data_IF_160540248957
#
_entry.id   IF_160540248957
#
_cell.length_a   1.000
_cell.length_b   1.000
_cell.length_c   1.000
_cell.angle_alpha   90.00
_cell.angle_beta   90.00
_cell.angle_gamma   90.00
#
_symmetry.space_group_name_H-M   'P 1'
#
loop_
_entity.id
_entity.type
_entity.pdbx_description
1 polymer ?
#
# COMPACT_ATOMS: atom_id res chain seq x y z
N UNK A 1 17.23 -17.97 4.00
CA UNK A 1 15.85 -18.38 4.03
C UNK A 1 15.82 -16.87 3.03
N UNK A 2 15.18 -16.91 1.85
CA UNK A 2 15.73 -15.91 0.73
C UNK A 2 15.12 -14.35 1.21
N UNK A 3 15.53 -13.27 1.37
CA UNK A 3 15.00 -12.16 1.92
C UNK A 3 13.90 -11.85 1.83
N UNK A 4 13.22 -12.17 0.28
CA UNK A 4 12.08 -11.82 -0.42
C UNK A 4 10.99 -13.14 0.47
N UNK A 5 11.60 -14.02 0.80
CA UNK A 5 9.94 -14.77 1.16
C UNK A 5 10.17 -14.10 2.42
N UNK A 6 10.65 -14.01 3.68
CA UNK A 6 10.80 -13.27 4.79
C UNK A 6 10.17 -11.71 4.53
N UNK A 7 9.83 -11.06 3.62
CA UNK A 7 8.97 -10.02 3.58
C UNK A 7 7.93 -10.15 3.06
N UNK A 8 7.56 -10.99 2.21
CA UNK A 8 6.36 -11.92 1.87
C UNK A 8 5.88 -12.34 3.05
N UNK A 9 6.22 -13.26 4.31
CA UNK A 9 5.77 -13.94 4.99
C UNK A 9 4.89 -12.55 6.01
N UNK A 10 5.82 -11.72 6.23
CA UNK A 10 5.69 -10.43 6.96
C UNK A 10 4.35 -9.63 6.41
N UNK A 11 4.47 -9.34 5.35
CA UNK A 11 3.35 -8.40 4.33
C UNK A 11 1.81 -9.40 5.00
N UNK A 12 1.43 -10.60 4.32
CA UNK A 12 0.46 -11.33 4.66
C UNK A 12 0.14 -11.76 5.47
N UNK A 13 1.58 -11.41 6.90
CA UNK A 13 0.51 -11.93 8.29
C UNK A 13 0.27 -10.43 8.54
N UNK A 14 0.75 -9.43 8.11
CA UNK A 14 0.22 -8.03 8.48
C UNK A 14 -0.83 -7.80 7.97
N UNK A 15 -1.15 -8.26 6.87
CA UNK A 15 -2.53 -7.76 6.06
C UNK A 15 -3.79 -8.55 6.78
N UNK A 16 -3.68 -10.23 6.77
CA UNK A 16 -4.36 -10.48 7.59
C UNK A 16 -4.81 -9.78 8.91
N UNK A 17 -3.44 -9.67 9.51
CA UNK A 17 -3.91 -8.98 10.70
C UNK A 17 -4.54 -7.60 10.64
N UNK A 18 -4.36 -6.59 10.16
CA UNK A 18 -5.18 -5.62 9.23
C UNK A 18 -6.68 -5.87 8.89
N UNK A 19 -6.57 -7.16 8.67
CA UNK A 19 -8.09 -7.48 8.14
C UNK A 19 -9.17 -7.77 9.26
N UNK A 20 -8.04 -8.60 10.34
CA UNK A 20 -9.15 -8.82 11.63
C UNK A 20 -9.33 -7.24 12.27
N UNK A 21 -8.58 -6.26 12.11
CA UNK A 21 -8.94 -5.76 13.13
C UNK A 21 -9.58 -3.83 12.13
N UNK A 22 -10.00 -4.64 10.49
CA UNK A 22 -10.81 -3.77 10.22
C UNK A 22 -12.35 -4.63 10.17
N UNK A 23 -12.31 -5.93 10.35
CA UNK A 23 -13.88 -6.73 10.74
C UNK A 23 -14.61 -6.01 12.21
N UNK A 24 -13.01 -6.14 13.04
CA UNK A 24 -13.22 -5.04 14.68
C UNK A 24 -13.93 -4.08 14.45
N UNK A 25 -12.99 -2.97 13.70
CA UNK A 25 -13.56 -1.96 13.52
C UNK A 25 -15.01 -1.54 13.14
N UNK A 26 -15.40 -2.17 11.79
CA UNK A 26 -16.81 -2.19 11.41
C UNK A 26 -18.09 -2.21 12.56
N UNK A 27 -17.55 -3.37 13.15
CA UNK A 27 -18.41 -3.62 14.45
C UNK A 27 -18.77 -2.71 15.22
N UNK A 28 -18.24 -1.74 15.01
CA UNK A 28 -18.71 -0.25 15.79
C UNK A 28 -19.40 1.06 15.31
N UNK A 29 -19.75 0.43 13.69
CA UNK A 29 -20.83 1.11 13.01
C UNK A 29 -22.18 0.22 12.76
N UNK A 30 -23.02 1.68 13.11
CA UNK A 30 -24.55 1.32 12.57
C UNK A 30 -24.59 0.78 11.19
N UNK A 31 -25.82 0.26 10.60
CA UNK A 31 -26.70 -0.25 9.46
C UNK A 31 -26.37 1.03 8.72
N UNK A 32 -27.02 1.95 9.33
CA UNK A 32 -27.36 3.54 8.46
C UNK A 32 -25.68 3.89 8.06
N UNK A 33 -24.52 4.16 9.11
CA UNK A 33 -23.32 4.72 8.53
C UNK A 33 -22.63 3.45 7.95
N UNK A 34 -22.79 2.43 8.34
CA UNK A 34 -22.00 1.37 7.06
C UNK A 34 -22.66 1.70 5.25
N UNK A 35 -23.74 1.53 5.01
CA UNK A 35 -24.76 2.90 4.24
C UNK A 35 -23.46 3.67 3.42
N UNK A 36 -23.72 4.39 4.73
CA UNK A 36 -23.24 6.38 4.10
C UNK A 36 -21.17 6.13 4.16
N UNK A 37 -20.94 4.75 4.60
CA UNK A 37 -19.71 4.82 4.29
C UNK A 37 -19.43 4.03 3.36
N UNK A 38 -20.01 3.30 2.53
CA UNK A 38 -19.97 2.63 0.61
C UNK A 38 -20.10 3.80 0.05
N UNK A 39 -21.78 4.54 0.20
CA UNK A 39 -21.54 6.29 -0.63
C UNK A 39 -20.86 6.51 -0.65
N UNK A 40 -20.30 7.08 0.73
CA UNK A 40 -19.33 8.05 0.34
C UNK A 40 -17.99 7.87 -0.15
N UNK A 41 -17.80 6.45 0.15
CA UNK A 41 -16.53 6.34 -0.63
C UNK A 41 -16.68 5.59 -2.15
N UNK A 42 -17.48 5.65 -2.84
CA UNK A 42 -17.94 5.15 -3.89
C UNK A 42 -16.93 5.95 -5.12
N UNK A 43 -17.14 7.08 -5.20
CA UNK A 43 -16.34 8.22 -6.11
C UNK A 43 -14.73 7.92 -6.04
N UNK A 44 -14.63 7.93 -4.95
CA UNK A 44 -12.96 7.61 -4.23
C UNK A 44 -12.24 6.44 -4.84
N UNK A 45 -13.35 5.45 -4.93
CA UNK A 45 -12.63 3.89 -5.57
C UNK A 45 -12.48 3.99 -7.21
N UNK A 46 -13.53 4.64 -7.78
CA UNK A 46 -13.43 5.16 -9.28
C UNK A 46 -11.83 5.76 -9.65
N UNK A 47 -11.81 7.17 -8.50
CA UNK A 47 -10.72 7.77 -8.49
C UNK A 47 -9.39 6.87 -8.56
N UNK A 48 -9.44 6.25 -7.47
CA UNK A 48 -8.23 5.39 -6.93
C UNK A 48 -7.48 4.39 -7.91
N UNK A 49 -8.34 3.66 -8.71
CA UNK A 49 -7.75 2.41 -9.77
C UNK A 49 -7.81 3.30 -10.82
N UNK A 50 -8.12 4.79 -11.39
CA UNK A 50 -7.62 5.44 -12.27
C UNK A 50 -6.21 5.94 -11.88
N UNK A 51 -6.48 6.53 -10.81
CA UNK A 51 -4.69 6.51 -10.54
C UNK A 51 -3.59 5.54 -10.48
N UNK A 52 -3.87 4.38 -9.82
CA UNK A 52 -3.48 3.17 -9.63
C UNK A 52 -2.81 2.49 -11.12
N UNK A 53 -4.33 2.82 -12.35
CA UNK A 53 -3.67 2.27 -13.61
C UNK A 53 -2.41 3.56 -14.22
N UNK A 54 -2.75 4.58 -13.92
CA UNK A 54 -1.61 5.69 -14.28
C UNK A 54 -0.15 5.36 -13.85
N UNK A 55 -0.32 5.08 -12.60
CA UNK A 55 0.99 4.53 -12.09
C UNK A 55 1.83 3.32 -12.53
N UNK A 56 0.91 2.33 -13.18
CA UNK A 56 0.99 1.61 -13.84
C UNK A 56 1.40 1.32 -15.59
N UNK A 57 0.67 2.43 -16.08
CA UNK A 57 1.22 2.73 -17.24
C UNK A 57 2.38 3.31 -17.36
N UNK A 58 2.26 4.67 -16.87
CA UNK A 58 3.41 5.87 -16.53
C UNK A 58 5.22 4.45 -16.33
N UNK A 59 5.12 3.73 -15.44
CA UNK A 59 6.12 2.57 -15.26
C UNK A 59 6.42 1.93 -16.36
N UNK A 60 5.13 1.30 -17.26
CA UNK A 60 5.30 0.04 -18.29
C UNK A 60 5.99 1.11 -19.58
N UNK A 61 5.81 2.54 -19.59
CA UNK A 61 6.15 3.75 -20.66
C UNK A 61 7.57 3.64 -20.64
N UNK A 62 8.00 3.94 -18.97
CA UNK A 62 9.69 4.81 -18.60
C UNK A 62 10.20 3.03 -18.66
N UNK A 63 9.70 2.29 -18.78
CA UNK A 63 10.83 0.90 -18.91
C UNK A 63 10.54 0.41 -20.27
N UNK A 64 9.75 0.69 -21.63
CA UNK A 64 9.81 0.05 -22.87
C UNK A 64 10.13 1.29 -23.76
N UNK A 65 10.11 2.66 -23.29
CA UNK A 65 10.35 3.68 -24.06
C UNK A 65 11.82 4.66 -23.45
N UNK A 66 11.86 4.39 -22.60
CA UNK A 66 13.18 5.30 -22.07
C UNK A 66 14.05 4.71 -21.26
N UNK A 67 15.29 5.08 -21.86
CA UNK A 67 16.65 4.13 -21.63
C UNK A 67 16.62 4.51 -19.96
N UNK A 68 16.38 4.57 -18.87
CA UNK A 68 16.35 4.80 -17.48
C UNK A 68 16.87 3.45 -16.76
N UNK A 69 18.14 3.74 -16.07
CA UNK A 69 18.71 2.77 -15.44
C UNK A 69 16.99 1.97 -14.88
N UNK A 70 17.66 0.73 -14.93
CA UNK A 70 16.40 -0.29 -13.90
C UNK A 70 15.66 0.10 -12.73
N UNK A 71 17.14 -0.48 -11.81
CA UNK A 71 16.80 0.17 -10.18
C UNK A 71 16.49 1.54 -10.23
N UNK A 72 16.59 3.01 -10.24
CA UNK A 72 15.86 4.02 -10.72
C UNK A 72 14.50 3.77 -10.82
N UNK A 73 13.87 3.48 -12.09
CA UNK A 73 12.96 2.84 -12.31
C UNK A 73 11.70 2.64 -11.71
N UNK A 74 12.52 1.05 -11.00
CA UNK A 74 11.86 0.45 -10.24
C UNK A 74 11.19 1.12 -8.42
N UNK A 75 12.55 2.28 -8.01
CA UNK A 75 12.60 2.56 -7.00
C UNK A 75 11.49 3.60 -6.92
N UNK A 76 11.56 4.50 -8.24
CA UNK A 76 10.56 5.36 -8.59
C UNK A 76 9.09 4.68 -8.75
N UNK A 77 8.99 3.72 -9.29
CA UNK A 77 7.77 2.92 -9.02
C UNK A 77 7.14 2.59 -7.78
N UNK A 78 8.04 1.95 -7.00
CA UNK A 78 7.57 1.88 -5.55
C UNK A 78 7.33 2.94 -4.69
N UNK A 79 8.17 3.72 -4.91
CA UNK A 79 7.74 5.19 -4.16
C UNK A 79 6.69 5.79 -4.77
N UNK A 80 6.02 5.97 -5.98
CA UNK A 80 4.84 6.34 -6.40
C UNK A 80 3.82 5.61 -5.41
N UNK A 81 3.91 4.48 -5.66
CA UNK A 81 2.77 3.55 -5.23
C UNK A 81 2.90 3.86 -3.51
N UNK A 82 3.65 4.22 -2.75
CA UNK A 82 4.14 4.27 -1.42
C UNK A 82 3.10 5.87 -0.76
N UNK A 83 3.78 6.59 -2.10
CA UNK A 83 2.86 7.95 -1.87
C UNK A 83 1.62 8.00 -2.33
N UNK A 84 1.08 7.59 -3.61
CA UNK A 84 -0.30 7.41 -3.67
C UNK A 84 -1.30 6.93 -2.27
N UNK A 85 -0.34 5.38 -1.63
CA UNK A 85 -1.26 5.00 -0.48
C UNK A 85 -1.31 5.96 0.27
N UNK A 86 -0.25 6.62 0.64
CA UNK A 86 -0.09 7.70 1.78
C UNK A 86 -1.16 8.74 1.17
N UNK A 87 -1.71 9.69 0.47
CA UNK A 87 -2.62 10.58 -0.13
C UNK A 87 -3.68 9.58 0.29
N UNK A 88 -3.89 8.42 -0.24
CA UNK A 88 -5.32 8.27 -0.25
C UNK A 88 -5.70 7.75 0.91
N UNK A 89 -4.56 7.40 1.72
CA UNK A 89 -5.02 6.96 3.63
C UNK A 89 -5.27 8.42 4.34
N UNK A 90 -4.46 9.48 3.97
CA UNK A 90 -4.77 10.47 4.90
C UNK A 90 -5.97 11.20 4.37
N UNK A 91 -6.98 11.27 3.19
CA UNK A 91 -7.91 11.93 2.53
C UNK A 91 -8.83 10.78 3.17
N UNK A 92 -8.83 9.59 3.23
CA UNK A 92 -9.50 8.37 4.29
C UNK A 92 -9.97 8.81 5.76
N UNK A 93 -9.06 9.31 6.37
CA UNK A 93 -9.09 9.56 7.49
C UNK A 93 -9.40 10.97 7.79
N UNK A 94 -9.29 12.05 7.10
CA UNK A 94 -9.74 13.13 7.13
C UNK A 94 -11.17 12.92 6.81
N UNK A 95 -11.40 12.37 5.40
CA UNK A 95 -12.98 11.92 5.19
C UNK A 95 -14.43 11.16 6.53
N UNK A 96 -13.17 10.00 7.01
CA UNK A 96 -14.18 9.49 8.12
C UNK A 96 -14.35 10.38 9.44
N UNK A 97 -13.35 11.41 9.84
CA UNK A 97 -13.51 12.33 10.44
C UNK A 97 -14.75 13.12 10.40
N UNK A 98 -14.75 13.93 9.24
CA UNK A 98 -15.95 14.49 8.73
C UNK A 98 -16.89 14.36 8.26
N UNK A 99 -17.51 12.67 8.41
CA UNK A 99 -18.52 12.00 8.35
C UNK A 99 -19.27 11.62 10.20
N UNK A 100 -18.10 11.97 11.01
CA UNK A 100 -18.48 12.16 12.50
C UNK A 100 -18.36 10.49 13.05
N UNK A 101 -17.84 9.99 11.77
CA UNK A 101 -17.54 8.38 12.30
C UNK A 101 -17.23 7.98 14.06
N UNK A 102 -17.29 6.80 14.54
CA UNK A 102 -17.03 6.48 16.18
C UNK A 102 -15.64 6.59 16.26
N UNK A 103 -14.89 7.30 17.03
CA UNK A 103 -13.41 7.37 17.49
C UNK A 103 -12.91 5.81 17.51
N UNK A 104 -13.18 5.41 17.77
CA UNK A 104 -12.92 3.56 17.95
C UNK A 104 -12.97 2.97 16.19
N UNK A 105 -13.73 2.95 15.80
CA UNK A 105 -13.75 2.89 14.16
C UNK A 105 -12.66 3.42 13.79
N UNK A 106 -12.44 4.76 14.17
CA UNK A 106 -11.14 5.88 13.02
C UNK A 106 -9.97 5.12 13.83
N UNK A 107 -10.08 4.75 14.52
CA UNK A 107 -8.67 4.35 15.57
C UNK A 107 -7.90 2.70 15.27
N UNK A 108 -9.35 1.82 15.14
CA UNK A 108 -9.06 0.53 14.74
C UNK A 108 -8.39 0.92 13.30
N UNK A 109 -9.06 1.23 12.20
CA UNK A 109 -9.08 1.59 10.58
C UNK A 109 -8.11 2.19 10.63
N UNK A 110 -6.95 3.57 11.97
CA UNK A 110 -5.87 3.69 11.75
C UNK A 110 -4.80 2.82 11.84
N UNK A 111 -5.24 1.85 13.06
CA UNK A 111 -3.76 0.61 13.20
C UNK A 111 -3.84 -0.35 12.17
N UNK A 112 -4.92 -0.80 11.71
CA UNK A 112 -5.17 -1.76 9.99
C UNK A 112 -4.65 -0.83 9.12
N UNK A 113 -4.67 0.30 9.41
CA UNK A 113 -3.85 0.85 8.11
C UNK A 113 -1.92 1.29 8.57
N UNK A 114 -1.44 1.19 9.26
CA UNK A 114 -0.32 1.14 9.99
C UNK A 114 0.37 -0.16 10.05
N UNK A 115 -0.37 -1.31 9.67
CA UNK A 115 -0.22 -2.40 9.94
C UNK A 115 0.05 -3.26 8.06
N UNK A 116 -0.73 -2.61 8.11
CA UNK A 116 -0.70 -2.67 6.02
C UNK A 116 0.82 -2.37 5.68
N UNK A 117 0.83 -1.01 5.95
CA UNK A 117 2.41 -0.05 5.92
C UNK A 117 3.85 -1.00 6.39
N UNK A 118 3.71 -1.22 7.31
CA UNK A 118 4.52 -2.30 8.12
C UNK A 118 4.84 -3.88 7.44
N UNK A 119 3.76 -4.61 6.78
CA UNK A 119 4.13 -5.09 5.61
C UNK A 119 4.48 -4.54 4.35
N UNK A 120 4.08 -3.67 3.55
CA UNK A 120 4.27 -2.95 2.72
C UNK A 120 6.06 -3.01 2.54
N UNK A 121 6.66 -2.33 3.66
CA UNK A 121 7.89 -1.70 3.95
C UNK A 121 8.87 -3.00 3.99
N UNK A 122 8.40 -3.84 4.83
CA UNK A 122 8.61 -5.33 4.79
C UNK A 122 8.93 -5.64 3.54
N UNK A 123 8.36 -5.32 2.43
CA UNK A 123 8.57 -6.28 0.71
C UNK A 123 9.30 -5.64 -0.01
N UNK A 124 9.43 -3.61 0.30
CA UNK A 124 10.29 -2.89 -0.44
C UNK A 124 11.57 -3.74 0.31
N UNK A 125 11.65 -3.53 1.27
CA UNK A 125 13.72 -3.24 1.94
C UNK A 125 13.65 -4.70 1.51
N UNK A 126 12.91 -6.04 1.65
CA UNK A 126 13.35 -7.22 1.01
C UNK A 126 13.85 -7.10 -0.32
N UNK A 127 13.05 -6.32 -1.25
CA UNK A 127 13.40 -6.01 -2.90
C UNK A 127 14.87 -5.50 -2.99
N UNK A 128 14.69 -3.89 -1.81
CA UNK A 128 16.09 -3.85 -1.94
C UNK A 128 17.56 -4.46 -1.87
N UNK A 129 17.10 -5.15 -0.85
CA UNK A 129 18.01 -6.36 -0.55
C UNK A 129 18.36 -7.31 -1.37
N UNK A 130 17.55 -7.98 -2.25
CA UNK A 130 18.19 -8.75 -3.24
C UNK A 130 17.67 -8.16 -4.47
N UNK A 131 18.22 -6.79 -5.15
CA UNK A 131 18.72 -6.02 -6.23
C UNK A 131 20.14 -5.96 -5.60
N UNK A 132 21.00 -5.34 -4.49
CA UNK A 132 21.55 -5.38 -3.62
C UNK A 132 22.58 -6.66 -4.21
N UNK A 133 22.42 -7.77 -3.01
CA UNK A 133 22.88 -8.98 -3.52
C UNK A 133 23.30 -9.31 -4.88
N UNK A 134 22.53 -9.47 -5.57
CA UNK A 134 22.50 -9.73 -6.94
C UNK A 134 23.82 -8.73 -7.80
N UNK A 135 23.35 -7.76 -7.44
CA UNK A 135 24.85 -6.72 -7.90
C UNK A 135 26.36 -7.30 -7.75
N UNK A 136 26.27 -7.78 -6.08
CA UNK A 136 27.70 -8.04 -5.38
C UNK A 136 27.85 -9.88 -6.39
N UNK A 137 27.26 -10.17 -6.52
CA UNK A 137 27.44 -11.31 -7.48
C UNK A 137 27.72 -11.32 -9.05
N UNK A 138 27.53 -10.72 -9.52
CA UNK A 138 27.43 -9.75 -10.88
C UNK A 138 29.07 -9.70 -10.56
N UNK A 139 29.92 -9.14 -10.05
CA UNK A 139 30.82 -8.77 -9.72
C UNK A 139 31.79 -9.29 -9.28
N UNK A 140 31.56 -10.37 -8.49
CA UNK A 140 32.59 -11.42 -8.48
C UNK A 140 32.55 -12.42 -9.17
N UNK A 141 31.88 -12.22 -10.57
CA UNK A 141 32.02 -13.27 -12.22
C UNK A 141 32.54 -12.68 -13.07
N UNK A 142 33.13 -11.66 -12.85
CA UNK A 142 33.58 -10.95 -13.94
C UNK A 142 35.18 -10.66 -13.70
#
# INVERSE_FOLDING_TARGET
MNSMIIGGIIFIAAYFGARVLNEKALKHLSLEQKGELITAFSKTRIWSMVILVVIILGFLLLTNFVKIDSKLNTLAYFGALLLYMLVLNIMTQVRLRKLQFPAEYIRLNMYAMLLRYLGLVAVVLSLYDMMVTNLSALEKTI
#
